data_IF_552292579372
#
_entry.id   IF_552292579372
#
_cell.length_a   1.000
_cell.length_b   1.000
_cell.length_c   1.000
_cell.angle_alpha   90.00
_cell.angle_beta   90.00
_cell.angle_gamma   90.00
#
_symmetry.space_group_name_H-M   'P 1'
#
loop_
_entity.id
_entity.type
_entity.pdbx_description
1 polymer ?
#
# COMPACT_ATOMS: atom_id res chain seq x y z
N UNK A 1 -16.33 3.35 -10.21
CA UNK A 1 -16.35 1.60 -10.75
C UNK A 1 -15.57 1.11 -10.53
N UNK A 2 -16.62 -0.19 -9.98
CA UNK A 2 -15.29 -1.18 -9.34
C UNK A 2 -14.44 -1.69 -10.96
N UNK A 3 -13.61 -2.70 -10.48
CA UNK A 3 -13.09 -3.97 -11.93
C UNK A 3 -13.61 -5.12 -11.27
N UNK A 4 -13.20 -5.98 -12.08
CA UNK A 4 -13.51 -7.52 -11.42
C UNK A 4 -12.92 -7.88 -10.08
N UNK A 5 -13.36 -8.73 -9.50
CA UNK A 5 -12.38 -9.45 -8.59
C UNK A 5 -10.88 -10.21 -8.43
N UNK A 6 -10.55 -10.56 -9.58
CA UNK A 6 -9.98 -11.28 -9.81
C UNK A 6 -8.59 -10.25 -10.20
N UNK A 7 -9.30 -8.95 -10.80
CA UNK A 7 -7.94 -7.84 -11.14
C UNK A 7 -7.57 -6.87 -9.64
N UNK A 8 -8.58 -6.91 -9.36
CA UNK A 8 -8.41 -6.80 -8.11
C UNK A 8 -8.05 -7.15 -6.89
N UNK A 9 -8.02 -8.51 -6.59
CA UNK A 9 -7.08 -9.80 -5.71
C UNK A 9 -5.70 -9.29 -6.75
N UNK A 10 -5.07 -9.35 -8.06
CA UNK A 10 -3.97 -8.99 -8.33
C UNK A 10 -3.45 -8.26 -7.78
N UNK A 11 -4.23 -6.58 -8.01
CA UNK A 11 -3.60 -5.35 -7.16
C UNK A 11 -3.12 -5.62 -5.81
N UNK A 12 -4.20 -6.34 -5.05
CA UNK A 12 -3.90 -6.53 -3.77
C UNK A 12 -2.54 -7.14 -3.24
N UNK A 13 -2.17 -8.06 -3.62
CA UNK A 13 -1.21 -9.35 -3.70
C UNK A 13 -0.03 -8.21 -4.18
N UNK A 14 -0.48 -7.72 -5.47
CA UNK A 14 0.98 -6.63 -5.79
C UNK A 14 1.54 -5.88 -5.38
N UNK A 15 -0.03 -4.92 -4.44
CA UNK A 15 0.64 -3.92 -3.50
C UNK A 15 1.08 -4.65 -2.33
N UNK A 16 0.82 -5.81 -1.96
CA UNK A 16 0.96 -6.53 -0.65
C UNK A 16 0.28 -6.43 0.24
N UNK A 17 -0.78 -5.89 0.67
CA UNK A 17 -2.19 -4.97 1.06
C UNK A 17 -2.85 -6.11 1.91
N UNK A 18 -3.86 -6.01 3.12
CA UNK A 18 -3.97 -7.30 3.44
C UNK A 18 -5.58 -7.15 3.01
N UNK A 19 -6.19 -8.37 3.25
CA UNK A 19 -7.65 -8.63 2.62
C UNK A 19 -8.44 -7.45 2.98
N UNK A 20 -8.63 -6.53 4.35
CA UNK A 20 -9.46 -5.96 4.50
C UNK A 20 -9.55 -4.66 4.07
N UNK A 21 -8.27 -4.43 2.90
CA UNK A 21 -8.29 -3.44 1.66
C UNK A 21 -9.12 -3.51 0.25
N UNK A 22 -9.86 -4.92 0.61
CA UNK A 22 -10.47 -5.14 -0.84
C UNK A 22 -11.86 -5.30 -0.38
N UNK A 23 -12.48 -4.27 -1.00
CA UNK A 23 -14.10 -4.05 -1.23
C UNK A 23 -14.95 -3.99 -2.09
N UNK A 24 -15.81 -4.57 -2.42
CA UNK A 24 -17.04 -5.17 -3.26
C UNK A 24 -17.85 -3.60 -3.09
N UNK A 25 -17.88 -3.09 -4.21
CA UNK A 25 -18.97 -2.12 -4.93
C UNK A 25 -19.93 -2.64 -5.30
N UNK A 26 -21.23 -2.61 -5.57
CA UNK A 26 -22.16 -2.62 -5.99
C UNK A 26 -21.98 -2.66 -8.42
N UNK A 27 -20.91 -2.56 -8.40
CA UNK A 27 -20.04 -2.24 -9.19
C UNK A 27 -18.88 -3.30 -9.83
N UNK A 28 -18.50 -3.88 -9.35
CA UNK A 28 -17.24 -4.46 -8.95
C UNK A 28 -16.54 -4.43 -7.42
N UNK A 29 -15.20 -4.59 -7.65
CA UNK A 29 -14.10 -4.47 -6.49
C UNK A 29 -12.92 -3.29 -6.49
N UNK A 30 -12.59 -3.06 -5.66
CA UNK A 30 -11.67 -1.55 -5.27
C UNK A 30 -10.85 -2.32 -4.29
N UNK A 31 -9.21 -1.38 -4.60
CA UNK A 31 -8.87 -1.81 -3.26
C UNK A 31 -8.17 -0.27 -2.58
N UNK A 32 -8.54 -0.47 -1.47
CA UNK A 32 -8.67 0.76 -0.14
C UNK A 32 -7.17 0.92 0.78
N UNK A 33 -6.83 2.21 1.19
CA UNK A 33 -6.17 1.96 2.16
C UNK A 33 -6.41 1.05 2.86
N UNK A 34 -5.60 0.92 4.11
CA UNK A 34 -5.46 -0.16 5.46
C UNK A 34 -6.14 1.45 6.53
N UNK A 35 -6.95 0.40 7.13
CA UNK A 35 -7.53 1.32 8.02
C UNK A 35 -7.40 0.48 9.23
N UNK A 36 -7.13 -0.90 9.39
CA UNK A 36 -6.69 -1.83 10.62
C UNK A 36 -6.29 -1.27 11.87
N UNK A 37 -4.95 -0.45 11.32
CA UNK A 37 -4.58 0.28 12.06
C UNK A 37 -4.89 1.37 13.06
N UNK A 38 -5.35 2.01 12.47
CA UNK A 38 -6.39 3.07 13.05
C UNK A 38 -7.45 2.60 13.59
N UNK A 39 -8.26 1.72 13.28
CA UNK A 39 -9.34 0.94 14.02
C UNK A 39 -8.52 0.18 15.48
N UNK A 40 -7.28 -0.17 15.42
CA UNK A 40 -6.92 -0.49 16.62
C UNK A 40 -6.63 0.55 17.73
N UNK A 41 -5.71 1.79 16.78
CA UNK A 41 -6.09 2.67 18.11
C UNK A 41 -7.06 2.98 18.76
N UNK A 42 -8.00 3.32 18.07
CA UNK A 42 -9.71 3.31 18.44
C UNK A 42 -9.93 2.62 19.34
N UNK A 43 -10.14 1.70 18.69
CA UNK A 43 -10.14 0.17 19.91
C UNK A 43 -9.14 0.27 21.19
N UNK A 44 -8.21 0.34 21.26
CA UNK A 44 -7.46 0.23 22.53
C UNK A 44 -7.54 1.37 23.25
N UNK A 45 -8.06 2.77 22.74
CA UNK A 45 -8.58 3.63 23.39
C UNK A 45 -9.33 3.39 24.29
N UNK A 46 -10.93 2.55 23.91
CA UNK A 46 -11.77 2.48 24.03
C UNK A 46 -11.68 1.03 25.16
N UNK A 47 -10.17 0.40 25.10
CA UNK A 47 -9.87 -0.63 26.19
C UNK A 47 -9.34 -0.11 27.17
N UNK A 48 -9.12 1.38 27.61
CA UNK A 48 -8.53 2.05 28.56
C UNK A 48 -9.47 1.76 29.94
N UNK A 49 -10.97 2.14 29.31
CA UNK A 49 -12.00 2.31 30.47
C UNK A 49 -12.97 3.57 30.39
N UNK A 50 -13.89 3.67 31.31
CA UNK A 50 -14.57 4.80 30.48
C UNK A 50 -14.05 6.25 31.15
N UNK A 51 -14.04 7.58 30.48
CA UNK A 51 -13.36 8.33 31.08
C UNK A 51 -14.35 8.81 32.27
N UNK A 52 -13.57 9.69 33.34
CA UNK A 52 -14.46 10.74 34.04
C UNK A 52 -15.36 11.94 33.36
N UNK A 53 -16.15 12.01 33.84
CA UNK A 53 -16.75 13.54 33.80
C UNK A 53 -16.35 14.80 32.77
N UNK A 54 -15.20 15.02 32.83
CA UNK A 54 -14.27 16.07 32.25
C UNK A 54 -14.30 15.01 31.03
N UNK A 55 -14.48 14.34 30.35
CA UNK A 55 -14.06 13.27 29.40
C UNK A 55 -12.55 13.01 29.10
N UNK A 56 -11.78 12.70 30.08
CA UNK A 56 -10.36 12.47 30.44
C UNK A 56 -10.49 11.20 31.24
N UNK A 57 -9.84 10.51 30.83
CA UNK A 57 -9.03 9.35 31.47
C UNK A 57 -7.84 9.60 32.23
N UNK A 58 -8.07 9.53 33.53
CA UNK A 58 -7.03 9.15 34.53
C UNK A 58 -6.35 7.49 34.31
N UNK A 59 -4.92 7.89 34.34
CA UNK A 59 -4.59 6.53 34.64
C UNK A 59 -3.22 6.61 35.39
N UNK A 60 -2.88 5.30 36.30
CA UNK A 60 -1.29 5.41 36.21
C UNK A 60 -0.20 5.23 34.89
N UNK A 61 1.18 5.48 35.68
CA UNK A 61 2.59 5.16 34.65
C UNK A 61 2.33 4.29 33.85
N UNK A 62 2.15 2.67 34.82
CA UNK A 62 2.56 1.39 33.93
C UNK A 62 1.40 1.27 32.94
N UNK A 63 -0.17 1.59 32.77
CA UNK A 63 -0.84 1.36 31.97
C UNK A 63 -0.92 2.50 30.97
N UNK A 64 -0.47 3.65 31.15
CA UNK A 64 -0.05 4.66 30.05
C UNK A 64 0.96 4.22 29.54
N UNK A 65 2.05 3.72 29.81
CA UNK A 65 3.06 3.18 29.25
C UNK A 65 2.80 2.25 28.20
N UNK A 66 1.90 1.45 28.72
CA UNK A 66 1.20 -0.17 28.00
C UNK A 66 0.42 0.57 26.89
N UNK A 67 -0.08 1.19 26.92
CA UNK A 67 -1.28 1.87 25.57
C UNK A 67 -0.09 2.86 25.17
N UNK A 68 0.44 3.51 25.27
CA UNK A 68 1.45 4.54 24.54
C UNK A 68 2.51 3.28 23.70
N UNK A 69 3.06 2.33 24.01
CA UNK A 69 3.57 1.22 23.31
C UNK A 69 2.82 0.93 22.32
N UNK A 70 1.76 0.26 22.72
CA UNK A 70 1.04 -0.40 21.73
C UNK A 70 0.29 0.75 20.57
N UNK A 71 0.49 2.08 20.88
CA UNK A 71 0.03 3.08 19.61
C UNK A 71 0.65 3.60 18.93
N UNK A 72 2.01 3.42 19.24
CA UNK A 72 3.44 3.62 18.59
C UNK A 72 3.84 2.73 17.90
N UNK A 73 3.04 1.16 18.19
CA UNK A 73 3.36 -0.41 17.36
C UNK A 73 2.42 0.11 16.30
N UNK A 74 1.03 0.80 16.49
CA UNK A 74 0.51 0.68 14.97
C UNK A 74 0.38 2.11 13.94
N UNK A 75 0.97 2.98 14.95
CA UNK A 75 2.09 4.01 14.27
C UNK A 75 3.06 3.45 13.06
N UNK A 76 3.97 2.33 13.33
CA UNK A 76 4.90 2.16 12.49
C UNK A 76 4.52 0.75 11.38
N UNK A 77 3.45 0.52 11.69
CA UNK A 77 2.73 -0.40 11.30
C UNK A 77 2.47 0.69 10.30
N UNK A 78 1.66 1.42 10.08
CA UNK A 78 1.24 2.32 9.04
C UNK A 78 2.28 2.94 8.16
N UNK A 79 3.88 3.58 8.81
CA UNK A 79 4.44 3.70 8.32
C UNK A 79 5.47 2.62 7.19
N UNK A 80 5.18 1.06 8.01
CA UNK A 80 5.93 0.45 7.42
C UNK A 80 4.84 -0.05 5.92
N UNK A 81 3.66 0.12 5.82
CA UNK A 81 2.66 -0.09 5.08
C UNK A 81 3.25 1.15 3.52
N UNK A 82 3.44 2.06 4.05
CA UNK A 82 3.65 3.74 3.51
C UNK A 82 5.20 3.46 2.65
N UNK A 83 5.84 2.98 3.19
CA UNK A 83 7.13 2.45 2.69
C UNK A 83 7.21 1.33 1.89
N UNK A 84 6.35 0.24 2.06
CA UNK A 84 6.11 -0.92 1.03
C UNK A 84 5.49 -0.02 -0.24
N UNK A 85 4.83 0.09 0.19
CA UNK A 85 3.86 1.06 -1.24
C UNK A 85 5.52 2.00 -1.98
N UNK A 86 5.30 2.44 -1.68
CA UNK A 86 7.12 3.80 -1.96
C UNK A 86 8.09 2.49 -2.78
N UNK A 87 8.27 1.61 -2.14
CA UNK A 87 9.22 1.12 -2.74
C UNK A 87 8.42 -0.04 -4.22
N UNK A 88 7.51 -0.47 -4.27
CA UNK A 88 7.09 -0.67 -4.97
C UNK A 88 6.38 -0.17 -6.35
N UNK A 89 6.22 1.18 -6.06
CA UNK A 89 6.43 2.15 -6.93
C UNK A 89 7.65 2.55 -7.95
N UNK A 90 8.49 2.56 -6.69
CA UNK A 90 10.02 2.95 -7.46
C UNK A 90 10.47 1.71 -8.09
N UNK A 91 9.93 0.66 -7.57
CA UNK A 91 10.05 -0.52 -8.48
C UNK A 91 9.41 -0.83 -10.22
N UNK A 92 8.02 -0.22 -10.13
CA UNK A 92 7.23 -0.20 -11.07
C UNK A 92 7.75 1.07 -12.01
N UNK A 93 8.26 1.84 -11.83
CA UNK A 93 9.27 2.81 -12.53
C UNK A 93 10.22 2.13 -13.35
N UNK A 94 10.90 1.73 -13.13
CA UNK A 94 12.36 0.72 -13.02
C UNK A 94 12.19 -0.31 -14.40
N UNK A 95 10.84 -1.15 -13.60
CA UNK A 95 10.52 -1.98 -14.89
C UNK A 95 9.53 -1.58 -16.00
N UNK A 96 9.44 -0.15 -16.00
CA UNK A 96 8.48 0.94 -16.97
C UNK A 96 9.75 1.00 -18.10
N UNK A 97 10.75 2.14 -17.11
CA UNK A 97 11.78 2.26 -17.65
C UNK A 97 12.66 1.30 -18.45
N UNK A 98 12.99 0.34 -18.18
CA UNK A 98 13.65 -0.37 -18.51
C UNK A 98 12.91 -1.60 -19.83
N UNK A 99 11.63 -1.34 -19.68
CA UNK A 99 11.25 -1.83 -20.92
C UNK A 99 10.76 -0.72 -22.06
N UNK A 100 10.89 0.66 -21.82
CA UNK A 100 11.22 1.49 -22.69
C UNK A 100 12.22 1.36 -23.51
N UNK A 101 13.21 1.52 -22.60
CA UNK A 101 15.37 1.60 -23.24
C UNK A 101 14.83 -0.18 -24.07
N UNK A 102 14.52 -1.16 -24.09
CA UNK A 102 14.57 -2.74 -24.25
C UNK A 102 14.05 -2.32 -25.77
N UNK A 103 13.15 -1.85 -25.82
CA UNK A 103 12.03 -1.34 -26.98
C UNK A 103 12.48 -0.29 -28.44
N UNK A 104 13.46 0.77 -27.31
CA UNK A 104 14.17 1.64 -28.69
C UNK A 104 15.32 1.00 -28.85
N UNK A 105 16.23 -0.15 -27.82
CA UNK A 105 17.19 -0.59 -28.80
C UNK A 105 16.55 -1.42 -30.14
N UNK A 106 15.63 -2.03 -29.89
CA UNK A 106 15.18 -3.16 -30.95
C UNK A 106 14.30 -2.33 -32.04
N UNK A 107 14.06 -1.18 -31.48
CA UNK A 107 14.08 -0.44 -32.96
C UNK A 107 14.64 0.14 -33.44
N UNK A 108 15.64 0.80 -33.21
CA UNK A 108 17.38 0.89 -33.66
C UNK A 108 17.90 0.21 -34.16
N UNK A 109 17.92 -1.31 -33.61
CA UNK A 109 18.60 -2.01 -34.20
C UNK A 109 17.72 -2.90 -35.61
N UNK A 110 16.59 -2.58 -35.58
CA UNK A 110 16.18 -3.06 -36.90
C UNK A 110 15.76 -2.48 -38.07
N UNK A 111 15.64 -0.87 -37.64
CA UNK A 111 16.33 0.45 -38.75
C UNK A 111 17.90 0.38 -39.01
N UNK A 112 18.82 -0.09 -38.52
CA UNK A 112 20.03 -0.15 -38.51
C UNK A 112 20.38 -1.36 -39.50
N UNK A 113 19.68 -2.36 -39.30
CA UNK A 113 20.02 -3.61 -40.02
C UNK A 113 19.30 -3.73 -41.61
N UNK A 114 17.45 -2.79 -41.49
CA UNK A 114 17.52 -2.28 -42.64
C UNK A 114 18.11 -1.50 -43.43
N UNK A 115 18.82 -0.10 -42.79
CA UNK A 115 19.29 0.29 -44.02
C UNK A 115 20.68 -0.27 -44.47
N UNK A 116 21.27 -1.49 -43.06
CA UNK A 116 22.15 -1.91 -43.85
C UNK A 116 22.02 -2.84 -45.39
N UNK A 117 20.99 -3.55 -45.10
CA UNK A 117 20.41 -4.21 -46.17
C UNK A 117 20.08 -3.80 -47.65
N UNK A 118 19.38 -2.26 -47.36
CA UNK A 118 19.46 -1.25 -48.15
C UNK A 118 20.28 -0.46 -49.16
N UNK A 119 21.31 -0.01 -48.21
CA UNK A 119 22.84 0.19 -48.35
C UNK A 119 23.79 -0.69 -49.13
N UNK A 120 23.70 -1.93 -48.86
CA UNK A 120 24.23 -2.96 -49.80
C UNK A 120 24.12 -3.43 -51.11
#
# INVERSE_FOLDING_TARGET
>A
KGTTEAEARQWLSELNLPDSCLKSTGSGYVVTVDLAPLRKMVQDIGGLGKPGSDSKLEMDNAKYQAWQSGFKAQEENLKTTLQTLTQKYSNANSLYDNLVKVLSSTISSSLETAKSFLQG
#
